data_IF_250804884991
#
_entry.id   IF_250804884991
#
_cell.length_a   1.000
_cell.length_b   1.000
_cell.length_c   1.000
_cell.angle_alpha   90.00
_cell.angle_beta   90.00
_cell.angle_gamma   90.00
#
_symmetry.space_group_name_H-M   'P 1'
#
loop_
_entity.id
_entity.type
_entity.pdbx_description
1 polymer ?
#
# COMPACT_ATOMS: atom_id res chain seq x y z
N UNK A 1 -0.06 22.25 5.27
CA UNK A 1 -0.02 20.65 3.48
C UNK A 1 -0.46 21.59 2.31
N UNK A 2 0.54 22.01 1.36
CA UNK A 2 0.25 22.68 0.39
C UNK A 2 -0.66 21.91 -0.37
N UNK A 3 -1.27 22.24 -1.76
CA UNK A 3 -1.85 21.47 -2.52
C UNK A 3 -1.07 20.89 -3.27
N UNK A 4 0.09 20.92 -3.39
CA UNK A 4 0.83 19.77 -4.05
C UNK A 4 1.00 18.53 -3.30
N UNK A 5 0.60 18.63 -1.50
CA UNK A 5 0.70 17.23 -1.14
C UNK A 5 -0.21 16.84 -0.95
N UNK A 6 -1.77 17.19 -1.41
CA UNK A 6 -3.08 16.94 -1.33
C UNK A 6 -3.26 15.56 -3.02
N UNK A 7 -2.30 16.56 -3.75
CA UNK A 7 -2.17 15.67 -5.12
C UNK A 7 -1.22 14.20 -5.07
N UNK A 8 -0.62 14.78 -4.10
CA UNK A 8 -0.12 13.07 -3.49
C UNK A 8 -0.26 12.19 -3.25
N UNK A 9 -1.57 12.70 -2.00
CA UNK A 9 -1.92 11.92 -1.30
C UNK A 9 -2.89 11.03 -2.26
N UNK A 10 -3.84 11.81 -3.63
CA UNK A 10 -4.95 11.72 -4.48
C UNK A 10 -4.28 10.14 -5.22
N UNK A 11 -2.78 10.72 -5.46
CA UNK A 11 -2.43 9.72 -6.72
C UNK A 11 -2.25 8.34 -5.77
N UNK A 12 -1.65 8.29 -4.43
CA UNK A 12 -1.13 7.30 -3.02
C UNK A 12 -2.72 6.55 -3.17
N UNK A 13 -3.69 6.99 -2.76
CA UNK A 13 -5.16 6.69 -2.89
C UNK A 13 -5.23 5.82 -3.92
N UNK A 14 -5.44 6.20 -5.11
CA UNK A 14 -6.01 5.91 -6.42
C UNK A 14 -5.01 4.45 -6.85
N UNK A 15 -3.48 4.37 -6.49
CA UNK A 15 -2.62 3.36 -7.27
C UNK A 15 -2.79 2.20 -6.05
N UNK A 16 -2.69 2.63 -4.83
CA UNK A 16 -2.77 1.66 -3.79
C UNK A 16 -4.44 1.53 -3.34
N UNK A 17 -5.33 1.89 -3.89
CA UNK A 17 -6.29 1.47 -3.63
C UNK A 17 -6.47 2.27 -2.10
N UNK A 18 -6.13 2.80 -0.83
CA UNK A 18 -6.64 3.04 0.24
C UNK A 18 -6.94 4.31 0.24
N UNK A 19 -7.16 4.74 1.55
CA UNK A 19 -7.84 5.97 1.69
C UNK A 19 -7.64 6.60 3.26
N UNK A 20 -6.52 7.75 2.72
CA UNK A 20 -6.77 8.73 4.08
C UNK A 20 -7.74 8.99 4.40
N UNK A 21 -7.92 9.04 5.93
CA UNK A 21 -9.30 9.69 6.60
C UNK A 21 -8.57 10.96 7.54
N UNK A 22 -9.28 11.86 8.49
CA UNK A 22 -8.91 12.82 9.61
C UNK A 22 -8.08 12.95 10.28
N UNK A 23 -8.23 11.58 10.76
CA UNK A 23 -7.19 11.19 11.46
C UNK A 23 -5.97 10.84 11.44
N UNK A 24 -5.63 9.85 10.14
CA UNK A 24 -4.04 9.74 9.33
C UNK A 24 -3.52 11.14 9.03
N UNK A 25 -4.29 12.46 8.31
CA UNK A 25 -3.46 13.61 8.22
C UNK A 25 -3.37 13.96 9.09
N UNK A 26 -3.42 13.69 10.93
CA UNK A 26 -3.16 14.39 12.30
C UNK A 26 -1.56 13.53 12.19
N UNK A 27 -0.77 14.80 12.18
CA UNK A 27 1.18 15.15 12.36
C UNK A 27 1.39 14.87 11.32
N UNK A 28 1.12 14.63 10.15
CA UNK A 28 1.40 14.60 8.97
C UNK A 28 1.97 16.09 8.41
N UNK A 29 3.19 16.44 8.57
CA UNK A 29 3.76 17.82 8.14
C UNK A 29 4.59 17.65 6.84
N UNK A 30 5.16 16.91 6.64
CA UNK A 30 6.43 16.44 5.81
C UNK A 30 5.52 15.33 4.29
N UNK A 31 6.58 15.37 3.81
CA UNK A 31 6.01 14.20 2.50
C UNK A 31 6.81 13.24 3.35
N UNK A 32 7.77 13.34 3.56
CA UNK A 32 7.87 12.23 4.58
C UNK A 32 7.21 11.34 5.72
N UNK A 33 6.38 12.19 6.16
CA UNK A 33 5.45 11.42 7.01
C UNK A 33 4.31 10.89 6.35
N UNK A 34 3.98 11.47 5.13
CA UNK A 34 2.93 10.80 4.05
C UNK A 34 3.12 9.61 3.24
N UNK A 35 4.50 9.42 3.50
CA UNK A 35 5.64 8.15 2.97
C UNK A 35 5.15 6.86 3.99
N UNK A 36 5.33 7.49 5.28
CA UNK A 36 5.79 6.52 6.28
C UNK A 36 4.02 6.09 6.79
N UNK A 37 2.92 6.78 6.53
CA UNK A 37 1.74 6.31 6.77
C UNK A 37 1.10 5.40 5.78
N UNK A 38 1.61 5.80 3.89
CA UNK A 38 1.41 5.39 3.57
C UNK A 38 1.54 3.97 3.61
N UNK A 39 3.18 3.95 4.44
CA UNK A 39 3.64 2.33 4.24
C UNK A 39 2.79 1.76 5.46
N UNK A 40 2.51 2.33 6.09
CA UNK A 40 1.57 1.80 7.01
C UNK A 40 0.46 1.07 7.03
N UNK A 41 -0.42 2.01 5.78
CA UNK A 41 -1.22 1.86 5.66
C UNK A 41 -1.49 0.07 4.23
N UNK A 42 -0.45 0.17 3.37
CA UNK A 42 0.09 -0.66 2.30
C UNK A 42 0.19 -2.26 3.16
N UNK A 43 1.14 -1.99 4.16
CA UNK A 43 1.56 -3.11 5.13
C UNK A 43 -0.23 -3.61 5.89
N UNK A 44 -1.34 -2.54 6.54
CA UNK A 44 -1.96 -3.01 6.86
C UNK A 44 -2.80 -3.79 5.70
N UNK A 45 -3.01 -3.28 4.43
CA UNK A 45 -4.37 -4.06 3.59
C UNK A 45 -3.23 -5.41 3.01
N UNK A 46 -2.04 -5.51 2.78
CA UNK A 46 -1.35 -6.75 2.42
C UNK A 46 -1.64 -7.78 4.04
N UNK A 47 -1.67 -7.43 5.30
CA UNK A 47 -1.95 -8.03 6.25
C UNK A 47 -3.94 -8.50 6.32
N UNK A 48 -4.51 -7.73 6.06
CA UNK A 48 -6.11 -7.75 5.90
C UNK A 48 -6.54 -8.31 4.49
N UNK A 49 -5.84 -8.23 3.06
CA UNK A 49 -5.79 -8.99 2.10
C UNK A 49 -5.07 -10.03 1.22
N UNK A 50 -4.08 -10.74 1.94
CA UNK A 50 -3.21 -11.78 2.14
C UNK A 50 -4.42 -12.92 2.24
N UNK A 51 -4.37 -13.17 1.25
CA UNK A 51 -4.76 -14.56 0.78
C UNK A 51 -3.77 -15.74 1.01
N UNK A 52 -4.10 -16.69 2.08
CA UNK A 52 -3.24 -17.37 1.97
C UNK A 52 -2.68 -18.39 0.92
N UNK A 53 -1.83 -17.66 -0.02
CA UNK A 53 -1.26 -18.85 -0.84
C UNK A 53 -0.42 -19.61 -0.26
N UNK A 54 0.11 -20.17 0.88
CA UNK A 54 0.94 -21.27 1.05
C UNK A 54 -0.12 -22.37 1.82
N UNK A 55 0.28 -23.45 1.40
CA UNK A 55 -0.69 -24.95 1.91
C UNK A 55 -0.46 -25.04 3.23
N UNK A 56 -0.79 -24.15 4.34
CA UNK A 56 -1.01 -24.20 5.76
C UNK A 56 -2.07 -25.28 6.23
N UNK A 57 -1.83 -26.09 6.62
CA UNK A 57 -3.29 -27.26 7.10
C UNK A 57 -3.71 -26.39 8.39
N UNK A 58 -4.74 -26.80 8.85
CA UNK A 58 -5.90 -26.68 10.04
C UNK A 58 -5.17 -27.06 11.15
N UNK A 59 -4.59 -26.78 11.96
CA UNK A 59 -4.08 -27.60 13.30
C UNK A 59 -4.96 -28.92 13.58
N UNK A 60 -6.59 -28.31 13.95
CA UNK A 60 -7.26 -29.51 14.11
C UNK A 60 -7.62 -30.57 12.94
N UNK A 61 -8.25 -30.05 11.99
CA UNK A 61 -8.44 -31.56 11.31
C UNK A 61 -7.29 -31.08 9.84
N UNK A 62 -6.42 -30.79 9.85
CA UNK A 62 -5.80 -31.16 8.87
C UNK A 62 -5.77 -30.29 7.77
N UNK A 63 -6.94 -29.96 6.99
CA UNK A 63 -7.45 -29.00 5.91
C UNK A 63 -6.54 -27.73 5.63
N UNK A 64 -6.22 -28.25 4.22
CA UNK A 64 -5.79 -27.22 3.71
C UNK A 64 -6.48 -26.07 3.71
N UNK A 65 -5.78 -24.69 4.22
CA UNK A 65 -6.65 -23.40 4.43
C UNK A 65 -6.09 -22.66 2.99
N UNK A 66 -5.27 -23.01 2.24
CA UNK A 66 -5.18 -22.38 0.70
C UNK A 66 -6.24 -21.30 0.25
N UNK A 67 -5.77 -20.31 0.07
CA UNK A 67 -6.86 -19.36 -0.86
C UNK A 67 -7.97 -18.81 0.10
N UNK A 68 -7.75 -18.87 1.49
CA UNK A 68 -8.38 -18.66 2.64
C UNK A 68 -7.23 -17.24 3.23
N UNK A 69 -8.36 -16.29 3.77
CA UNK A 69 -7.97 -15.03 4.53
C UNK A 69 -6.86 -15.75 5.49
N UNK A 70 -5.98 -14.89 5.80
CA UNK A 70 -4.78 -15.04 6.66
C UNK A 70 -5.60 -15.41 8.30
N UNK A 71 -6.76 -14.87 8.48
CA UNK A 71 -7.74 -15.11 9.67
C UNK A 71 -8.75 -15.31 9.15
N UNK A 72 -9.30 -16.39 9.91
CA UNK A 72 -10.70 -16.90 10.41
C UNK A 72 -11.14 -18.39 10.96
N UNK A 73 -12.08 -18.66 10.44
CA UNK A 73 -12.98 -19.93 10.48
C UNK A 73 -12.22 -21.43 9.86
N UNK A 74 -12.05 -22.44 9.96
CA UNK A 74 -11.75 -23.28 9.43
C UNK A 74 -13.53 -24.25 8.51
N UNK A 75 -13.43 -24.07 7.38
CA UNK A 75 -14.64 -24.60 6.54
C UNK A 75 -14.72 -25.82 7.19
N UNK A 76 -14.26 -26.64 7.48
CA UNK A 76 -14.55 -28.22 7.74
C UNK A 76 -14.57 -28.35 9.43
N UNK A 77 -14.14 -27.49 10.10
CA UNK A 77 -14.48 -27.62 11.58
C UNK A 77 -14.34 -26.48 12.84
N UNK A 78 -15.02 -25.79 12.02
CA UNK A 78 -15.10 -24.17 12.66
C UNK A 78 -14.03 -23.64 13.53
N UNK A 79 -12.97 -24.11 13.54
CA UNK A 79 -11.68 -23.90 14.89
C UNK A 79 -11.23 -22.74 14.29
N UNK A 80 -11.19 -21.66 15.14
CA UNK A 80 -10.02 -20.19 14.48
C UNK A 80 -8.55 -20.73 14.39
N UNK A 81 -7.94 -19.71 12.75
CA UNK A 81 -6.80 -19.73 12.52
C UNK A 81 -6.25 -18.50 12.86
N UNK A 82 -4.95 -18.22 13.03
CA UNK A 82 -4.62 -17.02 12.64
C UNK A 82 -3.05 -17.59 12.05
N UNK A 83 -2.97 -17.47 10.37
CA UNK A 83 -1.76 -17.70 9.80
C UNK A 83 -0.79 -16.17 10.01
N UNK A 84 0.15 -16.46 11.01
CA UNK A 84 1.19 -15.66 11.67
C UNK A 84 2.21 -15.75 10.10
N UNK A 85 2.17 -15.10 9.24
CA UNK A 85 3.35 -14.64 8.49
C UNK A 85 4.66 -14.17 8.79
N UNK A 86 5.91 -14.86 9.43
CA UNK A 86 6.65 -13.62 8.96
C UNK A 86 6.54 -13.14 7.60
N UNK A 87 6.16 -12.08 7.29
CA UNK A 87 6.35 -11.09 6.18
C UNK A 87 7.79 -10.92 6.12
N UNK A 88 8.72 -11.22 5.22
CA UNK A 88 9.91 -10.83 5.33
C UNK A 88 9.79 -9.75 4.83
N UNK A 89 10.51 -8.65 6.25
CA UNK A 89 10.01 -6.94 5.74
C UNK A 89 10.69 -6.77 4.81
N UNK A 90 11.78 -7.16 4.18
CA UNK A 90 13.16 -6.91 3.19
C UNK A 90 11.90 -7.08 1.85
N UNK A 91 10.91 -7.92 1.64
CA UNK A 91 10.04 -8.41 0.23
C UNK A 91 9.36 -7.27 0.31
N UNK A 92 8.32 -7.29 1.69
CA UNK A 92 7.80 -5.59 1.49
C UNK A 92 8.08 -4.36 1.14
N UNK A 93 9.59 -4.03 2.17
CA UNK A 93 10.43 -3.03 1.39
C UNK A 93 11.14 -2.98 -0.13
N UNK A 94 11.44 -3.82 -0.39
CA UNK A 94 11.82 -3.93 -1.78
C UNK A 94 10.32 -3.88 -2.77
N UNK A 95 9.20 -4.16 -2.66
CA UNK A 95 8.66 -3.95 -3.69
C UNK A 95 7.80 -2.15 -3.10
N UNK A 96 8.03 -2.01 -1.60
CA UNK A 96 7.24 -0.78 -1.50
C UNK A 96 8.23 0.12 -2.48
N UNK A 97 9.85 -0.05 -2.40
CA UNK A 97 10.82 0.72 -2.82
C UNK A 97 10.43 0.90 -4.36
N UNK A 98 10.29 0.04 -5.14
CA UNK A 98 9.83 -0.40 -6.40
C UNK A 98 8.58 0.87 -7.27
N UNK A 99 7.94 0.82 -6.32
CA UNK A 99 6.14 1.02 -6.69
C UNK A 99 6.80 2.66 -6.53
N UNK A 100 7.30 2.70 -4.91
CA UNK A 100 7.88 4.81 -4.79
C UNK A 100 8.82 4.97 -6.01
N UNK A 101 9.33 4.33 -6.45
CA UNK A 101 10.54 4.84 -7.70
C UNK A 101 9.45 4.54 -8.81
N UNK A 102 8.66 4.07 -9.47
CA UNK A 102 7.57 4.40 -10.21
C UNK A 102 6.60 5.55 -10.16
N UNK A 103 6.29 6.04 -8.82
CA UNK A 103 5.68 7.04 -8.47
C UNK A 103 6.53 8.18 -8.78
N UNK A 104 7.60 8.29 -8.16
CA UNK A 104 8.49 9.29 -8.21
C UNK A 104 9.01 9.29 -9.99
N UNK A 105 9.09 8.23 -10.82
CA UNK A 105 9.65 9.12 -11.66
C UNK A 105 8.48 9.50 -12.84
N UNK A 106 7.13 9.23 -12.77
CA UNK A 106 5.70 9.35 -13.06
C UNK A 106 5.83 11.26 -12.77
N UNK A 107 5.89 11.41 -11.27
CA UNK A 107 6.13 12.89 -11.56
C UNK A 107 7.45 13.41 -11.89
N UNK A 108 8.65 12.86 -11.95
CA UNK A 108 9.74 13.78 -12.46
C UNK A 108 9.35 14.11 -14.10
N UNK A 109 8.85 13.49 -14.77
CA UNK A 109 8.04 13.06 -16.15
C UNK A 109 6.98 14.06 -15.83
N UNK A 110 6.03 14.33 -15.29
CA UNK A 110 5.02 15.26 -15.14
C UNK A 110 5.36 17.01 -15.37
N UNK A 111 6.44 16.89 -14.35
CA UNK A 111 7.15 17.96 -13.73
C UNK A 111 7.64 18.68 -15.32
N UNK A 112 8.69 17.90 -15.92
CA UNK A 112 9.23 18.05 -17.35
C UNK A 112 8.20 18.30 -18.12
N UNK A 113 7.18 17.89 -18.44
CA UNK A 113 6.10 18.09 -18.90
C UNK A 113 5.52 19.69 -19.22
N UNK A 114 5.03 19.95 -17.25
CA UNK A 114 4.79 21.03 -17.24
C UNK A 114 5.64 22.38 -17.63
N UNK A 115 6.50 22.01 -17.01
CA UNK A 115 7.58 23.02 -17.90
C UNK A 115 7.75 23.21 -19.29
N UNK A 116 7.71 22.36 -19.83
CA UNK A 116 7.33 22.80 -20.91
C UNK A 116 6.09 23.10 -21.66
N UNK A 117 5.23 22.83 -21.27
CA UNK A 117 3.44 23.81 -21.49
C UNK A 117 3.61 25.55 -20.94
N UNK A 118 4.62 25.71 -20.04
CA UNK A 118 4.87 26.97 -19.38
C UNK A 118 5.82 27.64 -20.24
N UNK A 119 7.16 27.07 -21.01
CA UNK A 119 7.61 27.92 -21.98
C UNK A 119 6.79 28.10 -23.06
N UNK A 120 5.91 27.15 -23.66
CA UNK A 120 5.53 27.17 -24.89
C UNK A 120 4.14 28.36 -24.67
N UNK A 121 3.62 28.84 -23.92
CA UNK A 121 2.72 30.00 -23.55
C UNK A 121 3.30 31.09 -23.33
N UNK A 122 4.51 30.71 -22.75
CA UNK A 122 5.25 32.39 -22.72
C UNK A 122 6.07 32.76 -23.78
N UNK A 123 5.61 31.95 -25.36
CA UNK A 123 6.54 32.60 -26.42
C UNK A 123 5.84 33.37 -26.96
N UNK A 124 4.01 33.48 -26.98
CA UNK A 124 3.11 34.38 -27.53
C UNK A 124 2.73 36.05 -26.69
#
# INVERSE_FOLDING_TARGET
MGLEDLEIALDLEKEFGIRFDNQDWRGVVTVGDLFDRTQCLVKQRIVDGVICSVGIACKKCQYVLKGLACKGECPECGELYVIEREIDDHVIQEKVIEIVADVCCVKKTMVRLQSRLIEDLNVG
#
